data_IF_861571744038
#
_entry.id   IF_861571744038
#
_cell.length_a   1.000
_cell.length_b   1.000
_cell.length_c   1.000
_cell.angle_alpha   90.00
_cell.angle_beta   90.00
_cell.angle_gamma   90.00
#
_symmetry.space_group_name_H-M   'P 1'
#
loop_
_entity.id
_entity.type
_entity.pdbx_description
1 polymer ?
#
# COMPACT_ATOMS: atom_id res chain seq x y z
N UNK A 1 30.41 20.69 -10.05
CA UNK A 1 28.88 20.75 -9.32
C UNK A 1 27.43 19.86 -9.75
N UNK A 2 27.17 18.55 -9.62
CA UNK A 2 25.67 18.33 -10.15
C UNK A 2 24.96 18.69 -9.13
N UNK A 3 23.44 19.12 -8.90
CA UNK A 3 22.44 19.19 -8.27
C UNK A 3 21.76 17.38 -8.21
N UNK A 4 21.95 16.97 -6.32
CA UNK A 4 21.15 16.05 -6.43
C UNK A 4 19.25 16.34 -6.70
N UNK A 5 18.64 16.13 -7.66
CA UNK A 5 17.62 15.77 -7.34
C UNK A 5 17.05 15.20 -6.03
N UNK A 6 16.13 15.86 -5.21
CA UNK A 6 15.33 15.49 -4.08
C UNK A 6 13.73 14.89 -4.95
N UNK A 7 14.08 13.76 -5.35
CA UNK A 7 12.50 13.44 -6.05
C UNK A 7 11.62 12.33 -4.50
N UNK A 8 11.25 13.83 -4.19
CA UNK A 8 9.82 13.59 -3.60
C UNK A 8 8.89 13.22 -4.23
N UNK A 9 8.30 12.25 -4.60
CA UNK A 9 7.41 11.59 -4.61
C UNK A 9 6.50 11.42 -3.53
N UNK A 10 5.98 12.21 -2.84
CA UNK A 10 4.73 12.30 -2.18
C UNK A 10 3.74 12.89 -2.95
N UNK A 11 3.08 11.77 -3.72
CA UNK A 11 1.63 12.77 -4.44
C UNK A 11 0.87 11.60 -3.90
N UNK A 12 -0.08 11.81 -3.01
CA UNK A 12 -1.82 10.95 -2.78
C UNK A 12 -2.39 12.08 -2.00
N UNK A 13 -3.67 12.31 -3.17
CA UNK A 13 -4.16 13.29 -2.42
C UNK A 13 -5.43 12.59 -1.24
N UNK A 14 -6.01 13.78 -0.27
CA UNK A 14 -6.99 13.30 0.51
C UNK A 14 -8.50 13.23 0.15
N UNK A 15 -8.95 11.60 -0.17
CA UNK A 15 -10.42 11.27 0.37
C UNK A 15 -11.48 11.47 -1.09
N UNK A 16 -11.81 10.29 -0.93
CA UNK A 16 -13.05 10.18 -2.08
C UNK A 16 -13.05 10.03 -3.83
N UNK A 17 -11.58 9.87 -4.00
CA UNK A 17 -11.66 8.91 -5.64
C UNK A 17 -10.45 7.98 -5.21
N UNK A 18 -11.32 6.62 -4.76
CA UNK A 18 -11.00 5.27 -4.62
C UNK A 18 -9.79 4.73 -6.01
N UNK A 19 -9.34 5.00 -7.41
CA UNK A 19 -9.18 4.90 -8.54
C UNK A 19 -8.08 5.80 -8.60
N UNK A 20 -7.73 6.99 -7.82
CA UNK A 20 -6.25 7.71 -7.43
C UNK A 20 -5.06 6.48 -6.84
N UNK A 21 -5.38 5.57 -6.31
CA UNK A 21 -4.79 5.23 -4.91
C UNK A 21 -4.28 3.68 -5.76
N UNK A 22 -3.31 4.15 -6.72
CA UNK A 22 -2.66 3.00 -8.03
C UNK A 22 -1.10 2.37 -7.73
N UNK A 23 -0.75 1.96 -8.11
CA UNK A 23 0.67 1.72 -8.09
C UNK A 23 0.60 1.14 -9.51
N UNK A 24 1.59 1.35 -10.40
CA UNK A 24 2.05 0.88 -12.00
C UNK A 24 3.12 0.01 -11.61
N UNK A 25 2.58 -1.51 -11.41
CA UNK A 25 4.05 -2.43 -11.73
C UNK A 25 4.42 -2.54 -12.55
N UNK A 26 3.73 -2.62 -14.53
CA UNK A 26 4.08 -2.44 -15.56
C UNK A 26 3.61 -1.47 -16.21
N UNK A 27 3.77 -1.02 -17.23
CA UNK A 27 3.17 -0.15 -18.02
C UNK A 27 2.29 -0.12 -18.72
N UNK A 28 1.20 0.42 -18.18
CA UNK A 28 -0.23 0.41 -18.33
C UNK A 28 -0.77 -0.42 -17.25
N UNK A 29 0.03 -1.41 -16.67
CA UNK A 29 -0.51 -2.24 -15.87
C UNK A 29 -0.67 -2.03 -14.54
N UNK A 30 -1.96 -1.85 -13.73
CA UNK A 30 -1.66 -1.38 -12.46
C UNK A 30 -2.48 -2.44 -10.88
N UNK A 31 -2.08 -1.97 -10.00
CA UNK A 31 -2.57 -2.44 -8.89
C UNK A 31 -3.59 -1.40 -8.09
N UNK A 32 -4.73 -1.75 -7.80
CA UNK A 32 -5.45 -0.75 -6.47
C UNK A 32 -5.49 -0.85 -5.40
N UNK A 33 -5.04 0.27 -4.46
CA UNK A 33 -4.24 0.10 -3.18
C UNK A 33 -5.59 0.86 -2.38
N UNK A 34 -5.90 0.01 -1.00
CA UNK A 34 -6.56 1.17 -0.30
C UNK A 34 -6.42 0.26 1.42
N UNK A 35 -6.11 1.45 2.07
CA UNK A 35 -6.06 1.47 3.79
C UNK A 35 -7.14 1.68 4.19
N UNK A 36 -7.08 0.44 5.62
CA UNK A 36 -8.31 0.82 6.45
C UNK A 36 -7.69 1.17 8.33
N UNK A 37 -8.14 1.80 8.80
CA UNK A 37 -7.90 1.68 10.20
C UNK A 37 -9.20 1.05 11.07
N UNK A 38 -9.87 -0.17 11.27
CA UNK A 38 -11.20 -0.13 11.20
C UNK A 38 -11.65 0.33 13.07
N UNK A 39 -10.46 0.02 13.82
CA UNK A 39 -10.37 0.66 15.09
C UNK A 39 -11.09 1.78 15.48
N UNK A 40 -10.11 2.50 15.09
CA UNK A 40 -9.73 3.96 14.63
C UNK A 40 -10.94 4.92 14.08
N UNK A 41 -10.83 4.58 12.49
CA UNK A 41 -11.98 5.12 11.65
C UNK A 41 -12.55 3.99 11.05
N UNK A 42 -13.36 3.31 11.13
CA UNK A 42 -14.36 2.55 10.95
C UNK A 42 -15.15 2.86 9.58
N UNK A 43 -15.30 3.62 9.35
CA UNK A 43 -16.17 4.10 8.32
C UNK A 43 -15.36 5.02 7.37
N UNK A 44 -13.97 5.16 6.78
CA UNK A 44 -12.94 5.66 6.64
C UNK A 44 -11.90 4.78 5.77
N UNK A 45 -11.52 5.27 4.50
CA UNK A 45 -10.96 4.46 3.56
C UNK A 45 -9.64 5.89 3.11
N UNK A 46 -8.27 5.13 3.30
CA UNK A 46 -6.84 5.58 2.92
C UNK A 46 -6.11 5.17 2.17
N UNK A 47 -5.50 5.99 1.82
CA UNK A 47 -4.49 5.96 0.69
C UNK A 47 -2.82 6.09 1.55
N UNK A 48 -2.53 7.48 0.36
CA UNK A 48 -0.52 8.24 1.27
C UNK A 48 -0.77 8.50 2.34
N UNK A 49 -1.89 8.77 3.30
CA UNK A 49 -1.98 9.29 3.93
C UNK A 49 -2.67 9.00 5.32
N UNK A 50 -2.45 8.03 6.17
CA UNK A 50 -2.79 6.82 7.38
C UNK A 50 -2.39 7.76 8.85
N UNK A 51 -4.14 8.09 9.16
CA UNK A 51 -3.74 8.96 10.05
C UNK A 51 -3.04 8.14 11.46
N UNK A 52 -3.16 7.25 12.37
CA UNK A 52 -3.23 6.50 12.87
C UNK A 52 -1.41 5.47 12.63
N UNK A 53 -0.57 5.69 13.62
CA UNK A 53 0.73 4.63 14.18
C UNK A 53 -0.33 3.91 15.47
N UNK A 54 0.76 2.83 15.12
CA UNK A 54 0.14 1.88 16.65
C UNK A 54 -1.09 1.29 16.76
N UNK A 55 -1.86 1.37 15.44
CA UNK A 55 -3.59 0.59 15.35
C UNK A 55 -3.94 -0.42 14.47
N UNK A 56 -4.64 -1.38 14.24
CA UNK A 56 -4.55 -2.13 13.51
C UNK A 56 -4.69 -1.79 12.18
N UNK A 57 -3.60 -1.73 11.06
CA UNK A 57 -4.17 -1.03 9.65
C UNK A 57 -4.09 -2.28 8.94
N UNK A 58 -5.01 -2.29 7.94
CA UNK A 58 -5.64 -3.12 6.89
C UNK A 58 -4.77 -2.37 5.68
N UNK A 59 -3.75 -3.12 4.66
CA UNK A 59 -3.21 -2.83 3.12
C UNK A 59 -4.09 -3.93 2.39
N UNK A 60 -5.23 -3.30 1.91
CA UNK A 60 -5.78 -3.86 0.55
C UNK A 60 -5.24 -3.50 -1.04
N UNK A 61 -5.13 -4.48 -1.54
CA UNK A 61 -4.28 -4.41 -2.93
C UNK A 61 -5.05 -5.07 -3.37
N UNK A 62 -5.58 -4.75 -4.92
CA UNK A 62 -6.71 -5.39 -5.89
C UNK A 62 -6.19 -5.29 -7.05
N UNK A 63 -5.95 -6.05 -7.84
CA UNK A 63 -5.77 -6.67 -8.92
C UNK A 63 -6.35 -5.81 -9.91
N UNK A 64 -6.09 -4.92 -10.68
CA UNK A 64 -6.80 -4.46 -11.84
C UNK A 64 -6.66 -5.15 -13.28
N UNK A 65 -5.23 -5.55 -13.29
CA UNK A 65 -5.30 -6.28 -14.23
C UNK A 65 -4.91 -8.22 -14.15
N UNK A 66 -6.34 -8.54 -14.66
CA UNK A 66 -5.91 -10.30 -14.04
C UNK A 66 -5.05 -11.20 -14.02
N UNK A 67 -3.69 -10.30 -15.14
CA UNK A 67 -2.57 -11.24 -15.21
C UNK A 67 -1.60 -11.31 -14.03
N UNK A 68 -2.10 -10.33 -13.18
CA UNK A 68 -1.72 -10.50 -11.49
C UNK A 68 -1.71 -11.74 -11.00
N UNK A 69 -2.93 -12.03 -11.38
CA UNK A 69 -3.51 -13.45 -10.70
C UNK A 69 -2.82 -14.72 -10.43
N UNK A 70 -2.15 -14.91 -12.03
CA UNK A 70 -1.02 -15.90 -12.51
C UNK A 70 0.55 -15.41 -12.14
N UNK A 71 0.84 -14.57 -11.37
CA UNK A 71 2.05 -14.52 -11.27
C UNK A 71 2.10 -13.94 -9.51
N UNK A 72 3.36 -14.16 -8.83
CA UNK A 72 3.85 -14.53 -7.46
C UNK A 72 4.35 -12.77 -7.51
N UNK A 73 3.57 -12.68 -6.66
CA UNK A 73 3.90 -10.72 -5.58
C UNK A 73 4.04 -11.08 -4.87
N UNK A 74 5.36 -10.28 -4.02
CA UNK A 74 5.83 -9.81 -3.09
C UNK A 74 5.67 -8.80 -2.11
N UNK A 75 5.18 -9.02 -0.72
CA UNK A 75 4.76 -7.67 -0.24
C UNK A 75 5.90 -7.35 1.11
N UNK A 76 6.19 -5.84 1.03
CA UNK A 76 6.74 -5.22 2.23
C UNK A 76 6.56 -4.20 2.33
N UNK A 77 6.33 -3.63 3.65
CA UNK A 77 6.43 -2.33 4.03
C UNK A 77 7.50 -2.41 4.81
N UNK A 78 8.46 -1.13 4.61
CA UNK A 78 8.82 -0.61 5.11
C UNK A 78 8.70 0.67 5.78
N UNK A 79 9.42 1.15 7.24
CA UNK A 79 9.20 2.70 8.10
C UNK A 79 10.37 3.90 7.51
N UNK A 80 10.30 4.50 6.58
CA UNK A 80 11.29 5.52 6.25
C UNK A 80 10.84 6.90 7.61
N UNK A 81 12.11 7.31 7.55
CA UNK A 81 13.26 7.33 6.94
C UNK A 81 14.22 6.17 7.44
N UNK A 82 14.02 5.48 8.23
CA UNK A 82 15.07 4.39 8.76
C UNK A 82 15.38 3.40 8.14
N UNK A 83 14.20 2.88 7.27
CA UNK A 83 14.29 1.70 5.98
C UNK A 83 14.05 -0.07 6.77
N UNK A 84 13.25 0.53 7.81
CA UNK A 84 13.39 -0.62 8.64
C UNK A 84 11.92 -1.51 7.93
N UNK A 85 11.85 -2.11 7.82
CA UNK A 85 11.04 -3.74 7.08
C UNK A 85 10.03 -4.06 8.66
N UNK A 86 8.79 -3.52 8.33
CA UNK A 86 7.82 -3.75 9.60
C UNK A 86 6.69 -4.38 9.44
N UNK A 87 6.66 -4.67 7.82
CA UNK A 87 5.86 -6.38 7.25
C UNK A 87 6.45 -7.01 6.45
N UNK A 88 6.47 -8.08 6.48
CA UNK A 88 7.09 -8.93 4.81
C UNK A 88 5.96 -10.21 4.57
N UNK A 89 5.71 -10.49 3.27
CA UNK A 89 4.94 -11.33 3.01
C UNK A 89 5.82 -11.69 1.34
N UNK A 90 6.25 -12.79 0.95
CA UNK A 90 7.12 -13.47 0.22
C UNK A 90 6.75 -13.59 -1.38
N UNK A 91 6.71 -13.59 -2.23
CA UNK A 91 6.69 -13.62 -3.24
C UNK A 91 5.35 -15.06 -3.21
N UNK A 92 3.85 -15.08 -3.60
CA UNK A 92 3.36 -16.24 -3.69
C UNK A 92 1.92 -15.65 -4.49
N UNK A 93 1.28 -17.10 -5.27
CA UNK A 93 0.15 -16.20 -6.42
C UNK A 93 -0.88 -16.26 -5.51
N UNK A 94 -1.74 -15.27 -6.04
CA UNK A 94 -3.22 -14.96 -5.35
C UNK A 94 -3.87 -14.65 -6.36
N UNK A 95 -5.05 -16.29 -6.03
CA UNK A 95 -5.84 -16.20 -7.00
C UNK A 95 -7.33 -15.16 -6.50
N UNK A 96 -7.41 -14.91 -5.92
CA UNK A 96 -8.79 -13.96 -5.45
C UNK A 96 -8.38 -12.72 -6.17
N UNK A 97 -7.37 -11.86 -6.73
CA UNK A 97 -7.81 -10.75 -7.22
C UNK A 97 -7.33 -9.87 -6.39
N UNK A 98 -7.43 -9.95 -4.88
CA UNK A 98 -7.63 -9.19 -3.93
C UNK A 98 -6.65 -9.64 -2.97
N UNK A 99 -5.80 -9.12 -2.28
CA UNK A 99 -4.44 -9.53 -1.27
C UNK A 99 -4.99 -8.56 -0.05
N UNK A 100 -5.15 -8.97 1.21
CA UNK A 100 -5.16 -8.18 2.15
C UNK A 100 -3.82 -8.56 3.37
N UNK A 101 -3.36 -7.47 3.10
CA UNK A 101 -2.13 -7.11 4.61
C UNK A 101 -2.79 -6.62 6.00
N UNK A 102 -2.14 -7.23 6.91
CA UNK A 102 -3.05 -7.01 8.15
C UNK A 102 -1.56 -6.74 9.22
N UNK A 103 -1.85 -5.45 9.26
CA UNK A 103 -0.67 -4.96 10.59
C UNK A 103 -1.30 -4.94 11.99
N UNK A 104 -1.78 -5.80 12.70
CA UNK A 104 -2.06 -6.35 13.82
C UNK A 104 -2.19 -4.70 14.85
N UNK A 105 -0.90 -4.40 14.77
CA UNK A 105 -0.68 -3.24 15.73
C UNK A 105 -0.05 -2.48 15.34
N UNK A 106 0.00 -2.07 13.63
CA UNK A 106 -0.26 -1.11 13.21
C UNK A 106 1.36 -1.24 12.78
N UNK A 107 1.62 0.38 12.04
CA UNK A 107 3.35 0.67 12.44
C UNK A 107 4.21 1.68 13.66
N UNK A 108 4.94 1.05 13.97
CA UNK A 108 5.64 1.46 15.54
C UNK A 108 6.00 2.83 14.48
N UNK A 109 5.70 3.83 16.16
CA UNK A 109 6.60 4.57 15.62
C UNK A 109 8.29 5.29 16.23
#
# INVERSE_FOLDING_TARGET
>A
MLFSATLWAHGGAAGTDTDQCKFELEPEHWIHYTAYQPLAFPAEDFCGNIPDTGTLTQLVFDYQDVRYRNRAVEFEVTKEPEGTRVFFQAAKKHKSGTVVLKLANGVPE
#
